data_IF_842752205272
#
_entry.id   IF_842752205272
#
_cell.length_a   1.000
_cell.length_b   1.000
_cell.length_c   1.000
_cell.angle_alpha   90.00
_cell.angle_beta   90.00
_cell.angle_gamma   90.00
#
_symmetry.space_group_name_H-M   'P 1'
#
loop_
_entity.id
_entity.type
_entity.pdbx_description
1 polymer ?
#
# COMPACT_ATOMS: atom_id res chain seq x y z
N UNK A 1 -15.65 25.74 -30.77
CA UNK A 1 -14.42 25.94 -29.89
C UNK A 1 -14.34 25.66 -29.04
N UNK A 2 -14.50 24.07 -29.07
CA UNK A 2 -14.08 22.83 -27.73
C UNK A 2 -12.64 22.46 -28.40
N UNK A 3 -11.90 22.93 -27.82
CA UNK A 3 -10.46 21.90 -28.05
C UNK A 3 -10.78 20.60 -27.20
N UNK A 4 -10.94 19.42 -26.96
CA UNK A 4 -10.87 18.33 -26.27
C UNK A 4 -9.64 18.24 -26.21
N UNK A 5 -9.32 17.71 -24.85
CA UNK A 5 -7.51 17.11 -24.37
C UNK A 5 -8.00 15.89 -24.69
N UNK A 6 -7.41 15.72 -25.91
CA UNK A 6 -7.38 14.98 -26.69
C UNK A 6 -6.05 14.01 -26.29
N UNK A 7 -5.72 13.21 -25.37
CA UNK A 7 -4.64 12.20 -24.75
C UNK A 7 -4.68 11.53 -25.84
N UNK A 8 -3.55 11.37 -27.33
CA UNK A 8 -3.23 10.77 -28.17
C UNK A 8 -2.19 9.39 -27.93
N UNK A 9 -2.23 9.13 -26.58
CA UNK A 9 -1.57 8.06 -26.05
C UNK A 9 -1.27 7.99 -24.63
N UNK A 10 -0.82 6.82 -24.27
CA UNK A 10 -0.77 6.42 -22.88
C UNK A 10 0.56 7.28 -22.46
N UNK A 11 1.72 7.52 -23.00
CA UNK A 11 2.74 8.46 -22.56
C UNK A 11 2.47 9.72 -22.21
N UNK A 12 1.69 10.81 -23.49
CA UNK A 12 0.60 12.01 -22.82
C UNK A 12 -0.53 12.08 -22.12
N UNK A 13 -0.78 11.05 -21.35
CA UNK A 13 -1.49 10.71 -20.07
C UNK A 13 -0.22 10.63 -18.99
N UNK A 14 0.46 10.43 -18.91
CA UNK A 14 1.54 9.89 -17.58
C UNK A 14 2.12 11.54 -17.69
N UNK A 15 2.53 11.79 -18.97
CA UNK A 15 2.95 13.26 -19.37
C UNK A 15 2.23 14.30 -19.72
N UNK A 16 1.04 14.54 -19.41
CA UNK A 16 0.18 15.68 -19.04
C UNK A 16 0.67 17.46 -18.40
N UNK A 17 1.90 17.31 -19.43
CA UNK A 17 2.64 18.49 -19.45
C UNK A 17 3.09 19.32 -17.84
N UNK A 18 2.81 20.65 -17.79
CA UNK A 18 2.61 21.44 -16.00
C UNK A 18 2.06 20.67 -15.14
N UNK A 19 1.01 19.89 -15.33
CA UNK A 19 0.08 19.70 -14.36
C UNK A 19 0.27 18.15 -14.22
N UNK A 20 1.16 17.25 -15.10
CA UNK A 20 1.22 16.14 -14.78
C UNK A 20 2.19 15.47 -13.28
N UNK A 21 3.25 16.34 -12.88
CA UNK A 21 3.78 16.29 -11.53
C UNK A 21 2.80 16.51 -10.35
N UNK A 22 1.71 17.57 -10.56
CA UNK A 22 1.17 17.90 -8.82
C UNK A 22 -0.11 16.64 -8.99
N UNK A 23 -0.64 15.72 -10.11
CA UNK A 23 -1.03 14.93 -10.38
C UNK A 23 -0.73 13.61 -9.77
N UNK A 24 0.41 13.20 -10.16
CA UNK A 24 1.04 11.95 -10.08
C UNK A 24 1.84 12.42 -8.60
N UNK A 25 1.66 13.41 -7.85
CA UNK A 25 2.53 13.84 -6.67
C UNK A 25 1.28 13.58 -5.11
N UNK A 26 0.33 13.70 -5.58
CA UNK A 26 -0.92 13.50 -5.08
C UNK A 26 -1.35 12.10 -5.10
N UNK A 27 -1.35 11.38 -6.15
CA UNK A 27 -1.57 9.73 -6.18
C UNK A 27 -0.21 8.66 -5.45
N UNK A 28 0.96 9.78 -5.82
CA UNK A 28 2.20 8.93 -4.89
C UNK A 28 1.87 9.13 -3.62
N UNK A 29 1.59 10.06 -3.34
CA UNK A 29 1.02 10.55 -1.76
C UNK A 29 -0.07 9.28 -0.83
N UNK A 30 -1.16 9.25 -1.50
CA UNK A 30 -2.02 8.38 -1.56
C UNK A 30 -1.83 6.95 -1.83
N UNK A 31 -0.94 6.57 -2.56
CA UNK A 31 -0.10 5.08 -2.75
C UNK A 31 0.37 4.87 -1.58
N UNK A 32 1.11 5.19 -1.24
CA UNK A 32 2.42 5.43 0.36
C UNK A 32 0.95 5.41 1.69
N UNK A 33 0.27 5.73 1.78
CA UNK A 33 -0.79 6.11 2.59
C UNK A 33 -1.66 4.40 2.55
N UNK A 34 -1.95 4.19 1.58
CA UNK A 34 -2.16 2.52 1.24
C UNK A 34 -1.19 1.81 1.40
N UNK A 35 -0.22 1.77 1.07
CA UNK A 35 0.92 0.58 1.65
C UNK A 35 1.23 1.24 3.49
N UNK A 36 1.55 1.92 3.50
CA UNK A 36 1.74 2.03 5.11
C UNK A 36 0.51 1.19 5.51
N UNK A 37 -0.69 1.77 5.48
CA UNK A 37 -2.13 0.90 5.97
C UNK A 37 -2.45 -0.02 5.76
N UNK A 38 -1.73 -1.00 4.95
CA UNK A 38 -1.62 -2.72 4.17
C UNK A 38 -0.88 -3.03 4.82
N UNK A 39 0.40 -2.46 4.80
CA UNK A 39 1.75 -3.36 5.50
C UNK A 39 1.50 -3.27 6.81
N UNK A 40 1.35 -2.35 7.79
CA UNK A 40 1.62 -2.20 8.81
C UNK A 40 0.36 -3.98 9.55
N UNK A 41 -1.23 -4.20 9.04
CA UNK A 41 -1.56 -5.22 9.72
C UNK A 41 -0.79 -6.29 9.41
N UNK A 42 -0.08 -6.92 8.24
CA UNK A 42 0.50 -7.95 8.03
C UNK A 42 1.84 -7.93 8.42
N UNK A 43 2.68 -7.06 9.35
CA UNK A 43 3.48 -6.77 9.80
C UNK A 43 2.70 -7.67 11.50
N UNK A 44 1.90 -6.91 12.06
CA UNK A 44 1.06 -7.33 13.22
C UNK A 44 0.76 -8.19 13.54
N UNK A 45 -0.06 -9.32 12.48
CA UNK A 45 -0.55 -10.78 12.41
C UNK A 45 0.79 -11.74 12.71
N UNK A 46 2.06 -11.65 11.78
CA UNK A 46 2.82 -12.38 11.98
C UNK A 46 3.69 -12.29 13.46
N UNK A 47 3.41 -11.11 13.80
CA UNK A 47 3.76 -11.04 15.59
C UNK A 47 2.75 -11.81 16.57
N UNK A 48 1.82 -11.59 16.21
CA UNK A 48 1.03 -12.37 17.14
C UNK A 48 0.52 -13.68 17.11
N UNK A 49 0.50 -14.16 15.65
CA UNK A 49 0.41 -15.74 15.51
C UNK A 49 2.20 -16.50 15.97
N UNK A 50 2.95 -15.86 16.02
CA UNK A 50 4.53 -15.87 16.56
C UNK A 50 4.19 -16.37 17.73
N UNK A 51 3.60 -15.07 18.87
CA UNK A 51 3.14 -15.20 20.03
C UNK A 51 2.36 -16.61 20.56
N UNK A 52 1.84 -16.52 19.30
CA UNK A 52 0.57 -17.55 20.40
C UNK A 52 0.97 -19.29 20.05
N UNK A 53 2.26 -19.31 18.90
CA UNK A 53 2.42 -20.64 18.92
C UNK A 53 3.03 -20.88 20.37
N UNK A 54 3.75 -19.69 20.22
CA UNK A 54 5.36 -19.74 21.71
C UNK A 54 4.06 -20.30 22.76
N UNK A 55 3.31 -19.74 23.15
CA UNK A 55 2.03 -19.91 24.55
C UNK A 55 1.62 -21.57 24.32
N UNK A 56 0.91 -22.06 22.97
CA UNK A 56 0.76 -23.02 23.09
C UNK A 56 1.98 -24.26 23.63
N UNK A 57 3.17 -23.93 22.91
CA UNK A 57 4.37 -25.11 22.89
C UNK A 57 4.27 -25.00 25.01
N UNK A 58 4.37 -24.00 24.89
CA UNK A 58 5.15 -24.13 26.94
C UNK A 58 3.70 -24.60 27.71
N UNK A 59 2.73 -24.58 27.09
CA UNK A 59 1.30 -25.20 27.60
C UNK A 59 1.20 -27.15 27.62
N UNK A 60 1.57 -27.09 26.84
CA UNK A 60 1.71 -28.70 26.50
C UNK A 60 3.04 -29.31 27.15
N UNK A 61 3.89 -28.50 27.47
CA UNK A 61 5.19 -28.93 28.37
C UNK A 61 4.76 -29.09 30.24
N UNK A 62 3.86 -28.11 30.42
CA UNK A 62 3.77 -27.99 32.01
C UNK A 62 2.75 -28.98 32.02
N UNK A 63 1.80 -30.00 30.79
CA UNK A 63 0.95 -30.74 31.51
C UNK A 63 1.68 -32.47 31.31
N UNK A 64 2.98 -32.53 31.07
CA UNK A 64 3.36 -33.85 31.13
C UNK A 64 4.39 -33.74 32.45
#
# INVERSE_FOLDING_TARGET
MLSTVQFSSFADFINMGGYAFNVWAVYGLFAVFLVVNLWFPLLKRKKIIRNLKRARQRQSQDQR
#
